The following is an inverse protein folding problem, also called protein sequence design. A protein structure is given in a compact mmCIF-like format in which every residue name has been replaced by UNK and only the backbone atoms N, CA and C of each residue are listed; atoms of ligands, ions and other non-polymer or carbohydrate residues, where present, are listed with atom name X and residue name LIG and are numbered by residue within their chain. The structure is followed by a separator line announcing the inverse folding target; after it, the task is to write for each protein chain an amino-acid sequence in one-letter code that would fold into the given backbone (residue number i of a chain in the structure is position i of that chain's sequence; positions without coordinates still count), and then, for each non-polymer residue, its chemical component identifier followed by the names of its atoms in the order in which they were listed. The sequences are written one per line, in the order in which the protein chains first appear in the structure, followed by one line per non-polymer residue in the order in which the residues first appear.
data_IF_314765263995
#
_entry.id   IF_314765263995
#
_cell.length_a   1.000
_cell.length_b   1.000
_cell.length_c   1.000
_cell.angle_alpha   90.00
_cell.angle_beta   90.00
_cell.angle_gamma   90.00
#
_symmetry.space_group_name_H-M   'P 1'
#
loop_
_entity.id
_entity.type
_entity.pdbx_description
1 polymer ?
#
# COMPACT_ATOMS: atom_id res chain seq x y z
N UNK A 1 36.97 -9.95 10.24
CA UNK A 1 36.23 -8.89 9.67
C UNK A 1 34.92 -9.71 10.32
N UNK A 2 34.57 -10.89 9.78
CA UNK A 2 33.30 -11.31 10.72
C UNK A 2 33.29 -11.70 11.96
N UNK A 3 34.27 -12.34 12.19
CA UNK A 3 34.59 -12.46 13.97
C UNK A 3 34.10 -11.12 15.05
N UNK A 4 35.12 -10.34 14.01
CA UNK A 4 34.75 -8.45 15.11
C UNK A 4 33.34 -7.98 14.89
N UNK A 5 32.63 -8.69 14.15
CA UNK A 5 31.20 -8.43 13.76
C UNK A 5 30.63 -8.96 14.97
N UNK A 6 30.65 -10.71 15.02
CA UNK A 6 30.18 -11.10 15.81
C UNK A 6 30.25 -10.80 17.79
N UNK A 7 31.81 -10.48 17.97
CA UNK A 7 32.03 -9.99 18.69
C UNK A 7 31.48 -8.43 19.35
N UNK A 8 31.10 -7.70 18.53
CA UNK A 8 30.27 -6.69 19.13
C UNK A 8 31.12 -5.19 18.77
N UNK A 9 32.30 -5.49 18.26
CA UNK A 9 33.17 -4.16 17.92
C UNK A 9 32.87 -3.45 17.22
N UNK A 10 31.51 -3.63 15.96
CA UNK A 10 30.92 -1.91 15.80
C UNK A 10 30.19 -1.51 16.07
N UNK A 11 29.54 -0.50 16.27
CA UNK A 11 28.22 0.28 16.34
C UNK A 11 27.11 -0.23 15.45
N UNK A 12 27.63 0.03 14.09
CA UNK A 12 27.00 0.26 12.99
C UNK A 12 27.25 -0.51 12.22
N UNK A 13 26.50 -1.21 11.12
CA UNK A 13 26.79 -2.56 9.91
C UNK A 13 26.18 -1.66 8.89
N UNK A 14 26.73 -1.42 7.82
CA UNK A 14 26.04 -1.59 6.20
C UNK A 14 26.58 -2.42 5.68
N UNK A 15 25.58 -3.07 5.03
CA UNK A 15 25.23 -4.26 3.90
C UNK A 15 24.34 -4.05 2.96
N UNK A 16 24.67 -4.46 1.91
CA UNK A 16 23.68 -4.60 0.77
C UNK A 16 22.89 -6.63 0.92
N UNK A 17 21.67 -6.80 0.55
CA UNK A 17 21.28 -8.17 0.49
C UNK A 17 22.24 -9.04 0.36
N UNK A 18 23.22 -8.94 -0.62
CA UNK A 18 24.20 -9.97 -1.12
C UNK A 18 24.93 -10.02 0.12
N UNK A 19 25.69 -9.02 0.30
CA UNK A 19 26.25 -8.91 2.04
C UNK A 19 25.86 -9.44 2.81
N UNK A 20 24.59 -9.30 3.08
CA UNK A 20 23.77 -9.96 4.66
C UNK A 20 23.96 -11.44 4.52
N UNK A 21 23.25 -12.25 3.73
CA UNK A 21 23.44 -13.73 3.59
C UNK A 21 24.37 -14.39 3.90
N UNK A 22 23.83 -14.88 5.00
CA UNK A 22 24.82 -16.46 6.03
C UNK A 22 25.56 -15.43 7.01
N UNK A 23 25.54 -13.99 7.18
CA UNK A 23 25.39 -12.85 8.46
C UNK A 23 24.29 -13.15 9.20
N UNK A 24 24.77 -14.07 10.54
CA UNK A 24 23.76 -13.76 11.97
C UNK A 24 24.42 -13.29 12.95
N UNK A 25 23.72 -12.19 13.70
CA UNK A 25 24.30 -11.02 14.13
C UNK A 25 22.95 -10.99 15.14
N UNK A 26 23.51 -11.65 16.27
CA UNK A 26 22.81 -11.63 17.70
C UNK A 26 22.55 -9.92 18.26
N UNK A 27 21.38 -10.07 18.88
CA UNK A 27 21.20 -9.06 19.65
C UNK A 27 21.21 -7.49 18.64
N UNK A 28 20.90 -7.41 17.45
CA UNK A 28 20.68 -6.44 17.07
C UNK A 28 19.46 -5.62 17.25
N UNK A 29 19.41 -4.32 17.78
CA UNK A 29 18.67 -3.78 18.50
C UNK A 29 17.67 -2.57 17.15
N UNK A 30 18.40 -2.67 16.02
CA UNK A 30 18.17 -1.23 15.08
C UNK A 30 18.23 -2.13 13.62
N UNK A 31 17.26 -2.13 13.07
CA UNK A 31 16.88 -2.37 11.60
C UNK A 31 16.71 -1.56 10.76
N UNK A 32 17.60 -0.87 9.74
CA UNK A 32 17.38 0.76 8.97
C UNK A 32 17.25 0.15 7.57
N UNK A 33 16.27 0.12 6.96
CA UNK A 33 16.01 -0.30 5.44
C UNK A 33 16.15 0.94 4.63
N UNK A 34 17.60 1.55 3.70
CA UNK A 34 17.43 2.67 2.89
C UNK A 34 16.15 2.48 2.01
N UNK A 35 15.49 1.52 1.03
CA UNK A 35 14.45 1.52 0.31
C UNK A 35 13.71 -0.13 0.73
N UNK A 36 12.53 -0.10 0.13
CA UNK A 36 11.74 -1.02 0.09
C UNK A 36 12.59 -2.07 -1.17
N UNK A 37 12.75 -3.61 -0.56
CA UNK A 37 13.20 -4.28 -2.07
C UNK A 37 12.25 -4.18 -2.67
N UNK A 38 12.68 -4.88 -4.06
CA UNK A 38 11.40 -5.14 -4.61
C UNK A 38 10.38 -6.49 -4.31
N UNK A 39 10.85 -7.44 -3.64
CA UNK A 39 10.06 -8.56 -3.56
C UNK A 39 10.26 -8.06 -1.88
N UNK A 40 9.16 -8.06 -1.20
CA UNK A 40 8.68 -7.57 0.02
C UNK A 40 8.76 -9.12 1.10
N UNK A 41 9.01 -10.10 0.55
CA UNK A 41 9.66 -10.85 1.40
C UNK A 41 10.71 -10.70 2.28
N UNK A 42 12.26 -10.36 1.11
CA UNK A 42 13.15 -9.68 1.73
C UNK A 42 13.43 -9.12 3.46
N UNK A 43 11.43 -7.44 2.84
CA UNK A 43 11.73 -6.92 3.60
C UNK A 43 11.58 -7.67 5.25
N UNK A 44 10.48 -8.31 4.88
CA UNK A 44 9.86 -9.26 6.56
C UNK A 44 11.85 -10.18 6.70
N UNK A 45 12.23 -10.64 5.95
CA UNK A 45 13.52 -11.11 6.70
C UNK A 45 14.53 -10.41 7.22
N UNK A 46 14.68 -8.92 6.50
CA UNK A 46 15.54 -7.94 7.18
C UNK A 46 15.11 -7.27 8.53
N UNK A 47 13.75 -7.17 8.59
CA UNK A 47 13.15 -6.33 10.06
C UNK A 47 13.04 -7.96 10.95
N UNK A 48 13.08 -9.36 10.78
CA UNK A 48 13.44 -10.38 11.48
C UNK A 48 14.89 -10.32 12.00
N UNK A 49 15.58 -10.02 11.67
CA UNK A 49 16.61 -9.48 11.57
C UNK A 49 16.92 -8.71 14.03
N UNK A 50 16.17 -7.84 14.44
CA UNK A 50 15.80 -7.87 14.91
C UNK A 50 14.34 -8.17 16.09
N UNK A 51 14.34 -8.35 17.31
CA UNK A 51 13.30 -9.06 17.75
C UNK A 51 13.50 -10.27 18.04
N UNK A 52 14.91 -10.78 17.82
CA UNK A 52 14.91 -12.39 18.42
C UNK A 52 15.38 -12.83 19.42
N UNK A 53 14.77 -13.92 20.43
CA UNK A 53 15.18 -14.54 21.99
C UNK A 53 14.67 -13.84 23.18
N UNK A 54 13.42 -13.24 22.99
CA UNK A 54 12.62 -12.31 23.72
C UNK A 54 13.19 -10.90 23.88
N UNK A 55 14.22 -10.43 22.71
CA UNK A 55 14.70 -9.03 23.15
C UNK A 55 13.78 -8.13 22.04
N UNK A 56 13.60 -7.04 22.60
CA UNK A 56 12.93 -5.92 21.71
C UNK A 56 13.69 -5.21 20.59
N UNK A 57 12.91 -4.47 19.49
CA UNK A 57 14.34 -3.61 18.65
C UNK A 57 12.83 -3.31 17.90
N UNK A 58 13.67 -2.10 17.06
CA UNK A 58 13.01 -1.35 15.78
C UNK A 58 13.53 -1.47 14.64
N UNK A 59 12.78 -1.59 13.53
CA UNK A 59 12.86 -1.37 12.31
C UNK A 59 12.22 -0.68 11.36
N UNK A 60 13.16 0.24 10.89
CA UNK A 60 12.83 1.40 10.30
C UNK A 60 12.79 1.50 8.81
N UNK A 61 12.29 2.01 8.19
CA UNK A 61 11.97 2.01 6.23
C UNK A 61 12.27 3.41 5.71
N UNK A 62 13.17 3.69 5.49
CA UNK A 62 12.89 5.00 4.39
C UNK A 62 12.43 5.07 3.21
N UNK A 63 11.69 5.55 2.78
CA UNK A 63 10.68 4.91 1.65
C UNK A 63 10.60 6.44 0.94
N UNK A 64 10.52 6.56 -0.36
CA UNK A 64 9.64 7.27 -0.77
C UNK A 64 8.17 7.23 -1.67
N UNK A 65 7.17 8.43 -2.44
CA UNK A 65 5.98 8.33 -3.09
C UNK A 65 5.78 6.82 -3.82
N UNK A 66 7.31 6.69 -4.38
CA UNK A 66 7.05 5.99 -5.69
C UNK A 66 6.51 4.38 -4.75
N UNK A 67 7.56 3.89 -3.45
CA UNK A 67 7.06 3.01 -3.05
C UNK A 67 5.52 2.77 -1.97
N UNK A 68 4.84 3.60 -2.29
CA UNK A 68 3.50 3.59 -1.72
C UNK A 68 2.44 2.03 -1.84
N UNK A 69 2.80 1.85 -2.96
CA UNK A 69 1.79 -0.02 -3.32
C UNK A 69 2.36 -0.91 -2.75
N UNK A 70 3.84 -0.45 -2.77
CA UNK A 70 4.57 -2.01 -1.41
C UNK A 70 3.94 -1.78 -0.15
N UNK A 71 4.46 -0.69 0.40
CA UNK A 71 3.94 -0.25 1.89
C UNK A 71 2.15 -0.89 1.95
N UNK A 72 1.27 -0.73 1.57
CA UNK A 72 0.02 -0.87 1.15
C UNK A 72 0.06 -2.01 0.93
N UNK A 73 1.25 -2.93 0.81
CA UNK A 73 0.64 -4.35 0.28
C UNK A 73 1.55 -5.32 1.56
N UNK A 74 2.36 -4.83 2.36
CA UNK A 74 3.29 -4.79 3.24
C UNK A 74 1.51 -4.96 4.86
N UNK A 75 1.19 -3.27 4.87
CA UNK A 75 -0.30 -3.54 5.91
C UNK A 75 -1.30 -4.76 5.67
N UNK A 76 -1.45 -4.96 4.04
CA UNK A 76 -2.77 -5.83 3.72
C UNK A 76 -1.79 -7.07 4.08
N UNK A 77 -1.06 -7.52 4.43
CA UNK A 77 0.04 -8.89 4.87
C UNK A 77 0.18 -8.79 6.57
N UNK A 78 -0.57 -7.62 7.11
CA UNK A 78 -0.52 -7.69 8.56
C UNK A 78 0.46 -6.58 9.42
N UNK A 79 1.44 -6.24 8.56
CA UNK A 79 2.27 -5.11 8.89
C UNK A 79 2.12 -3.87 9.53
N UNK A 80 1.76 -3.82 10.52
CA UNK A 80 1.85 -2.39 11.39
C UNK A 80 3.07 -1.23 11.31
N UNK A 81 2.41 -0.14 10.66
CA UNK A 81 3.81 1.11 10.87
C UNK A 81 3.18 2.38 11.25
N UNK A 82 4.25 3.06 11.58
CA UNK A 82 4.18 4.05 12.08
C UNK A 82 4.69 5.03 10.85
N UNK A 83 3.98 6.32 10.55
CA UNK A 83 4.84 7.22 9.82
C UNK A 83 5.21 8.58 10.16
N UNK A 84 6.97 8.36 10.06
CA UNK A 84 7.55 9.78 10.95
C UNK A 84 7.51 10.67 9.85
N UNK A 85 7.74 11.46 9.08
CA UNK A 85 8.84 12.49 8.66
C UNK A 85 9.85 13.38 8.82
N UNK A 86 10.57 13.21 8.10
CA UNK A 86 12.11 14.03 9.20
C UNK A 86 11.80 15.39 8.08
N UNK A 87 11.77 16.67 9.07
CA UNK A 87 11.60 17.84 9.24
C UNK A 87 12.70 18.80 10.38
N UNK A 88 13.41 19.45 9.73
CA UNK A 88 14.59 20.54 10.53
C UNK A 88 15.14 19.28 11.50
N UNK A 89 15.57 18.28 10.66
CA UNK A 89 16.54 16.79 11.72
C UNK A 89 15.68 16.29 12.99
N UNK A 90 14.28 16.61 12.88
CA UNK A 90 13.24 16.02 13.65
C UNK A 90 12.32 15.02 13.28
N UNK A 91 11.98 13.81 14.09
CA UNK A 91 11.30 13.25 13.32
C UNK A 91 9.32 13.30 13.72
N UNK A 92 8.53 14.07 12.96
CA UNK A 92 7.54 14.67 13.42
C UNK A 92 6.60 13.42 12.93
N UNK A 93 5.52 13.11 13.66
CA UNK A 93 4.28 11.85 13.29
C UNK A 93 3.16 12.84 11.81
N UNK A 94 3.14 11.55 11.32
CA UNK A 94 2.74 12.09 10.24
C UNK A 94 1.52 10.87 10.32
N UNK A 95 0.26 11.37 10.13
CA UNK A 95 -0.96 10.52 10.07
C UNK A 95 -0.83 9.89 8.29
N UNK A 96 -0.49 8.34 8.67
CA UNK A 96 -0.33 8.21 6.93
C UNK A 96 -1.55 8.26 6.41
N UNK A 97 -1.04 9.06 5.18
CA UNK A 97 -2.09 9.71 3.53
C UNK A 97 -1.96 8.17 2.85
N UNK A 98 -1.76 6.68 3.69
CA UNK A 98 -2.70 5.81 3.04
C UNK A 98 -4.05 6.23 3.33
N UNK A 99 -4.72 6.74 2.04
CA UNK A 99 -6.09 7.03 1.75
C UNK A 99 -7.21 5.44 1.45
N UNK A 100 -7.44 4.69 3.10
CA UNK A 100 -8.00 3.69 2.50
C UNK A 100 -8.50 4.01 1.21
N UNK A 101 -8.06 2.96 -0.14
CA UNK A 101 -8.86 2.85 -1.16
C UNK A 101 -10.13 2.32 -0.50
N UNK A 102 -11.45 3.43 -0.21
CA UNK A 102 -12.75 3.30 0.51
C UNK A 102 -13.27 1.83 -0.49
N UNK A 103 -13.35 0.87 -0.25
CA UNK A 103 -13.93 -0.18 -1.31
C UNK A 103 -15.42 0.72 -1.61
N UNK A 104 -15.46 0.55 -2.82
CA UNK A 104 -16.12 1.43 -3.82
C UNK A 104 -17.57 1.22 -2.74
N UNK A 105 -17.92 2.88 -2.13
CA UNK A 105 -18.99 3.04 -1.40
C UNK A 105 -19.98 2.98 -2.24
N UNK A 106 -21.06 2.79 -2.33
CA UNK A 106 -22.40 2.96 -2.61
C UNK A 106 -22.40 3.13 -4.26
N UNK A 107 -23.08 2.20 -4.66
CA UNK A 107 -24.25 2.36 -5.83
C UNK A 107 -24.88 3.84 -5.95
N UNK A 108 -24.60 4.59 -6.51
CA UNK A 108 -24.89 5.54 -6.88
C UNK A 108 -26.81 6.17 -6.57
N UNK A 109 -27.58 6.84 -5.68
CA UNK A 109 -28.94 6.69 -5.64
C UNK A 109 -29.77 6.60 -6.48
N UNK A 110 -29.49 7.05 -7.62
CA UNK A 110 -30.00 6.42 -8.81
C UNK A 110 -29.96 4.96 -9.55
N UNK A 111 -28.60 4.54 -9.10
CA UNK A 111 -28.69 3.03 -9.24
C UNK A 111 -29.05 2.34 -8.12
N UNK A 112 -29.36 2.55 -6.89
CA UNK A 112 -30.07 2.20 -5.34
C UNK A 112 -31.78 2.04 -5.91
N UNK A 113 -32.18 3.50 -6.41
CA UNK A 113 -33.62 3.45 -7.11
C UNK A 113 -34.04 2.67 -8.28
N UNK A 114 -33.15 2.45 -8.95
CA UNK A 114 -33.07 1.28 -10.14
C UNK A 114 -33.26 -0.12 -9.75
N UNK A 115 -32.27 -0.27 -8.49
CA UNK A 115 -32.35 -1.85 -7.80
C UNK A 115 -33.46 -1.91 -6.95
N UNK A 116 -34.86 -0.60 -6.64
CA UNK A 116 -35.34 -0.72 -5.56
C UNK A 116 -36.76 -1.08 -6.48
N UNK A 117 -36.95 -0.61 -7.29
CA UNK A 117 -37.70 -0.94 -8.63
C UNK A 117 -37.68 -2.26 -9.09
N UNK A 118 -37.11 -3.26 -8.99
CA UNK A 118 -37.04 -4.67 -9.16
C UNK A 118 -36.88 -5.03 -8.06
N UNK A 119 -37.21 -4.55 -6.60
CA UNK A 119 -37.37 -5.42 -5.35
C UNK A 119 -39.21 -5.88 -5.14
N UNK A 120 -40.06 -5.27 -5.83
CA UNK A 120 -41.38 -5.92 -5.51
C UNK A 120 -42.01 -6.40 -6.18
N UNK A 121 -41.81 -7.27 -7.38
CA UNK A 121 -43.38 -7.95 -7.97
C UNK A 121 -43.24 -9.32 -7.65
N UNK A 122 -44.44 -9.94 -7.48
CA UNK A 122 -44.82 -11.63 -7.61
C UNK A 122 -44.19 -12.66 -8.95
N UNK A 123 -43.49 -13.33 -8.82
CA UNK A 123 -43.15 -14.13 -9.76
C UNK A 123 -42.96 -15.19 -10.05
N UNK A 124 -42.81 -15.36 -11.42
CA UNK A 124 -43.03 -16.83 -11.88
C UNK A 124 -41.71 -17.58 -11.87
N UNK A 125 -41.83 -19.35 -11.74
CA UNK A 125 -40.96 -20.25 -11.64
C UNK A 125 -39.15 -19.32 -12.74
N UNK A 126 -38.26 -19.10 -11.87
CA UNK A 126 -37.31 -18.97 -12.80
C UNK A 126 -37.02 -17.62 -12.86
N UNK A 127 -37.72 -16.93 -12.50
CA UNK A 127 -37.20 -15.12 -12.02
C UNK A 127 -36.21 -14.90 -11.81
N UNK A 128 -35.45 -15.50 -10.65
CA UNK A 128 -34.43 -15.24 -9.80
C UNK A 128 -33.32 -15.07 -10.01
N UNK A 129 -32.92 -16.07 -11.44
CA UNK A 129 -31.63 -16.22 -12.19
C UNK A 129 -31.84 -14.97 -12.90
N UNK A 130 -32.48 -15.00 -13.83
CA UNK A 130 -32.48 -13.90 -14.97
C UNK A 130 -32.53 -12.67 -14.15
N UNK A 131 -33.43 -12.42 -13.43
CA UNK A 131 -33.40 -10.60 -12.42
C UNK A 131 -31.63 -10.69 -11.86
N UNK A 132 -30.79 -12.08 -11.51
CA UNK A 132 -29.47 -11.76 -10.81
C UNK A 132 -28.35 -11.29 -12.05
N UNK A 133 -29.10 -11.78 -13.31
CA UNK A 133 -27.59 -11.47 -14.47
C UNK A 133 -27.89 -10.21 -14.70
N UNK A 134 -29.34 -9.68 -14.78
CA UNK A 134 -29.50 -8.09 -15.54
C UNK A 134 -29.14 -7.27 -14.51
N UNK A 135 -29.12 -7.49 -13.33
CA UNK A 135 -28.43 -6.55 -12.13
C UNK A 135 -27.15 -6.71 -11.95
N UNK A 136 -26.08 -7.59 -12.44
CA UNK A 136 -24.93 -8.24 -12.88
C UNK A 136 -24.36 -7.25 -14.15
N UNK A 137 -25.25 -7.48 -14.75
CA UNK A 137 -25.15 -6.46 -16.11
C UNK A 137 -24.90 -4.84 -16.11
N UNK A 138 -25.96 -4.36 -14.79
CA UNK A 138 -26.39 -2.94 -14.71
C UNK A 138 -24.93 -2.76 -14.17
N UNK A 139 -24.49 -3.27 -13.20
CA UNK A 139 -23.39 -2.90 -12.04
C UNK A 139 -22.27 -2.77 -12.66
N UNK A 140 -22.12 -4.12 -13.61
CA UNK A 140 -20.87 -3.37 -14.39
C UNK A 140 -20.82 -2.82 -15.61
N UNK A 141 -21.82 -2.06 -16.02
CA UNK A 141 -21.73 -0.48 -16.85
C UNK A 141 -21.54 -0.13 -15.85
N UNK A 142 -22.00 0.32 -14.77
CA UNK A 142 -22.09 1.42 -13.94
C UNK A 142 -20.65 1.76 -13.60
N UNK A 143 -19.78 0.39 -13.46
CA UNK A 143 -18.54 0.04 -12.71
C UNK A 143 -17.24 0.56 -13.66
N UNK A 144 -17.66 -0.07 -15.62
CA UNK A 144 -16.55 0.67 -16.42
C UNK A 144 -17.32 1.96 -16.32
N UNK A 145 -18.53 2.49 -16.56
CA UNK A 145 -18.56 4.15 -16.85
C UNK A 145 -17.70 5.23 -15.94
N UNK A 146 -17.99 4.62 -14.63
CA UNK A 146 -17.01 5.14 -13.68
C UNK A 146 -15.47 5.15 -13.58
N UNK A 147 -14.57 3.94 -13.96
CA UNK A 147 -13.72 3.86 -14.72
C UNK A 147 -13.25 4.70 -15.43
N UNK A 148 -14.26 4.92 -16.17
CA UNK A 148 -13.49 5.28 -17.55
C UNK A 148 -13.54 7.06 -17.50
N UNK A 149 -14.39 7.75 -16.99
CA UNK A 149 -14.28 9.00 -16.00
C UNK A 149 -13.46 9.34 -15.52
N UNK A 150 -12.77 8.39 -14.43
CA UNK A 150 -11.91 8.96 -13.21
C UNK A 150 -10.33 8.47 -14.33
N UNK A 151 -10.58 8.11 -15.65
CA UNK A 151 -8.87 7.98 -16.16
C UNK A 151 -9.26 9.15 -17.02
N UNK A 152 -10.52 9.63 -17.82
CA UNK A 152 -10.00 11.18 -18.55
C UNK A 152 -9.91 12.07 -17.26
N UNK A 153 -10.02 11.86 -16.25
CA UNK A 153 -9.71 13.03 -15.26
C UNK A 153 -8.30 13.09 -15.09
N UNK A 154 -7.56 12.07 -14.78
CA UNK A 154 -6.27 12.06 -14.88
C UNK A 154 -5.40 12.50 -15.66
N UNK A 155 -6.11 12.27 -16.56
CA UNK A 155 -5.37 12.33 -18.32
C UNK A 155 -5.44 13.81 -18.69
N UNK A 156 -6.32 14.40 -18.10
CA UNK A 156 -6.60 16.18 -18.05
C UNK A 156 -5.98 16.85 -17.13
N UNK A 157 -5.88 16.06 -16.23
CA UNK A 157 -4.65 16.90 -14.60
C UNK A 157 -3.65 16.87 -15.67
N UNK A 158 -2.68 15.75 -15.94
CA UNK A 158 -1.35 15.23 -16.38
C UNK A 158 -1.10 16.30 -17.69
N UNK A 159 -2.42 16.58 -18.62
CA UNK A 159 -2.07 17.52 -19.65
C UNK A 159 -1.89 19.16 -19.10
N UNK A 160 -2.48 19.45 -18.00
CA UNK A 160 -2.87 20.53 -17.61
C UNK A 160 -1.65 21.09 -17.00
N UNK A 161 -1.06 20.05 -16.16
CA UNK A 161 0.26 20.11 -15.32
C UNK A 161 1.98 19.99 -16.30
N UNK A 162 1.62 19.45 -17.54
CA UNK A 162 2.40 19.31 -18.68
C UNK A 162 2.21 20.89 -19.68
N UNK A 163 1.15 20.79 -19.68
CA UNK A 163 0.84 22.52 -19.95
C UNK A 163 1.58 23.80 -19.06
N UNK A 164 1.60 24.38 -18.03
CA UNK A 164 1.85 24.89 -16.95
C UNK A 164 3.40 24.78 -17.10
N UNK A 165 3.93 23.65 -17.27
CA UNK A 165 5.40 23.91 -17.00
C UNK A 165 5.79 23.69 -18.42
N UNK A 166 5.18 23.88 -19.74
CA UNK A 166 5.71 24.15 -20.97
C UNK A 166 5.93 26.13 -20.78
N UNK A 167 4.75 26.61 -20.62
CA UNK A 167 4.30 27.96 -20.52
C UNK A 167 4.98 29.22 -19.19
N UNK A 168 5.26 28.72 -18.50
CA UNK A 168 5.84 28.97 -17.43
C UNK A 168 7.22 29.23 -17.02
N UNK A 169 8.28 28.99 -18.02
CA UNK A 169 9.62 29.59 -18.07
C UNK A 169 9.66 30.28 -19.39
#
# INVERSE_FOLDING_TARGET
MLKKIQNHEFKYLVATDVASRGVDIKGVSHVISINLPNDLTYYIHRSGRTGRNNSTGYSYVIYNLKNKTQIEELIKKGIEFETKKLVDNQLVDIKPSFKKVKPFKELDNESKQIISKYKNKKVKPGYKKKRKQELDKIKQKIRRKHIKENIEKIKKAKYQKRRSELFDN
#
